data_IF_622288774105
#
_entry.id   IF_622288774105
#
_cell.length_a   1.000
_cell.length_b   1.000
_cell.length_c   1.000
_cell.angle_alpha   90.00
_cell.angle_beta   90.00
_cell.angle_gamma   90.00
#
_symmetry.space_group_name_H-M   'P 1'
#
loop_
_entity.id
_entity.type
_entity.pdbx_description
1 polymer ?
#
# COMPACT_ATOMS: atom_id res chain seq x y z
N UNK A 1 -13.32 -20.02 -6.36
CA UNK A 1 -13.59 -18.65 -6.75
C UNK A 1 -14.45 -17.97 -6.28
N UNK A 2 -14.23 -17.19 -5.50
CA UNK A 2 -15.59 -16.77 -5.09
C UNK A 2 -15.49 -14.96 -5.64
N UNK A 3 -16.22 -15.04 -6.60
CA UNK A 3 -16.24 -13.71 -7.67
C UNK A 3 -16.52 -12.69 -6.73
N UNK A 4 -15.43 -11.63 -6.44
CA UNK A 4 -16.28 -10.40 -5.81
C UNK A 4 -17.40 -9.73 -6.65
N UNK A 5 -17.91 -9.00 -6.14
CA UNK A 5 -19.62 -7.96 -6.54
C UNK A 5 -18.74 -7.24 -7.34
N UNK A 6 -18.91 -7.15 -8.84
CA UNK A 6 -18.35 -5.93 -9.62
C UNK A 6 -18.16 -4.81 -9.40
N UNK A 7 -19.03 -3.95 -8.17
CA UNK A 7 -19.14 -3.01 -7.73
C UNK A 7 -18.69 -3.22 -6.78
N UNK A 8 -17.84 -3.84 -5.86
CA UNK A 8 -17.19 -4.44 -4.90
C UNK A 8 -15.67 -3.04 -5.21
N UNK A 9 -15.62 -2.15 -3.78
CA UNK A 9 -15.09 -1.19 -4.35
C UNK A 9 -15.24 -0.17 -5.14
N UNK A 10 -15.99 0.07 -6.14
CA UNK A 10 -16.57 1.32 -6.92
C UNK A 10 -17.41 2.66 -6.08
N UNK A 11 -17.90 2.31 -5.12
CA UNK A 11 -18.58 3.26 -4.33
C UNK A 11 -17.83 3.79 -3.48
N UNK A 12 -17.98 5.67 -3.66
CA UNK A 12 -17.18 6.43 -2.34
C UNK A 12 -18.19 5.67 -1.05
N UNK A 13 -16.65 5.19 -0.33
CA UNK A 13 -17.57 5.03 1.82
C UNK A 13 -17.90 6.99 1.75
N UNK A 14 -18.53 7.14 2.37
CA UNK A 14 -19.26 8.27 3.77
C UNK A 14 -18.37 8.73 4.48
N UNK A 15 -17.25 9.22 5.26
CA UNK A 15 -16.80 9.49 6.15
C UNK A 15 -15.70 9.56 6.30
N UNK A 16 -15.15 9.49 4.86
CA UNK A 16 -13.05 9.58 4.52
C UNK A 16 -12.60 10.65 4.99
N UNK A 17 -11.35 10.78 5.97
CA UNK A 17 -11.28 11.61 6.43
C UNK A 17 -9.46 11.81 5.82
N UNK A 18 -8.89 12.89 5.78
CA UNK A 18 -7.54 12.39 5.26
C UNK A 18 -6.48 13.93 5.88
N UNK A 19 -5.34 13.58 6.55
CA UNK A 19 -4.68 13.93 7.39
C UNK A 19 -3.47 14.23 7.13
N UNK A 20 -3.21 15.65 6.51
CA UNK A 20 -1.31 15.55 6.44
C UNK A 20 -0.57 15.47 7.46
N UNK A 21 0.55 14.35 7.79
CA UNK A 21 1.07 14.53 9.31
C UNK A 21 2.10 15.95 8.60
N UNK A 22 2.35 17.33 9.60
CA UNK A 22 3.29 17.55 10.02
C UNK A 22 4.01 17.97 10.62
N UNK A 23 5.38 17.04 9.95
CA UNK A 23 7.00 16.40 10.56
C UNK A 23 7.37 17.56 11.58
N UNK A 24 7.21 18.84 11.23
CA UNK A 24 8.15 20.18 11.56
C UNK A 24 7.26 20.10 13.53
N UNK A 25 5.96 19.35 13.60
CA UNK A 25 5.28 19.67 14.90
C UNK A 25 5.20 18.50 15.35
N UNK A 26 5.97 17.42 15.00
CA UNK A 26 5.86 15.91 15.27
C UNK A 26 7.43 15.83 16.34
N UNK A 27 7.67 14.98 17.00
CA UNK A 27 9.15 14.34 17.60
C UNK A 27 10.19 13.75 16.46
N UNK A 28 9.91 13.77 15.20
CA UNK A 28 10.19 13.60 13.91
C UNK A 28 10.82 14.58 13.14
N UNK A 29 11.61 15.30 13.55
CA UNK A 29 11.87 16.81 12.44
C UNK A 29 13.08 16.27 11.31
N UNK A 30 13.10 15.06 11.55
CA UNK A 30 14.19 14.91 10.38
C UNK A 30 13.35 14.07 9.26
N UNK A 31 11.84 14.14 9.43
CA UNK A 31 11.08 14.26 8.01
C UNK A 31 10.14 15.03 7.66
N UNK A 32 11.00 16.92 7.72
CA UNK A 32 10.10 17.95 7.99
C UNK A 32 9.98 17.82 5.86
N UNK A 33 10.82 17.15 5.64
CA UNK A 33 11.02 17.32 3.66
C UNK A 33 10.09 16.04 3.65
N UNK A 34 9.86 15.61 4.10
CA UNK A 34 9.18 14.20 3.78
C UNK A 34 7.43 14.28 3.92
N UNK A 35 6.69 13.70 3.06
CA UNK A 35 5.48 13.34 3.10
C UNK A 35 4.67 11.91 3.32
N UNK A 36 3.50 12.64 4.72
CA UNK A 36 2.74 11.51 5.03
C UNK A 36 1.17 11.98 5.34
N UNK A 37 0.50 10.91 4.96
CA UNK A 37 -0.87 11.20 5.17
C UNK A 37 -1.76 10.24 5.68
N UNK A 38 -2.34 10.48 6.51
CA UNK A 38 -3.35 9.26 7.47
C UNK A 38 -4.58 9.22 6.58
N UNK A 39 -5.50 8.66 5.87
CA UNK A 39 -6.43 8.42 5.22
C UNK A 39 -7.09 7.41 6.29
N UNK A 40 -7.96 8.21 6.96
CA UNK A 40 -9.23 6.93 7.84
C UNK A 40 -10.50 7.14 7.08
N UNK A 41 -10.82 5.70 7.04
CA UNK A 41 -12.39 5.13 6.59
C UNK A 41 -12.28 4.48 5.20
N UNK A 42 -11.19 4.42 4.57
CA UNK A 42 -11.24 4.06 3.09
C UNK A 42 -12.04 3.09 2.51
N UNK A 43 -11.61 2.10 3.71
CA UNK A 43 -12.57 0.75 3.67
C UNK A 43 -13.76 0.72 4.82
N UNK A 44 -14.89 0.08 4.49
CA UNK A 44 -15.95 -0.18 5.34
C UNK A 44 -15.81 -1.24 6.43
N UNK A 45 -16.42 -1.22 7.51
CA UNK A 45 -16.61 -2.82 8.29
C UNK A 45 -16.59 -3.93 7.03
N UNK A 46 -17.65 -3.68 6.19
CA UNK A 46 -18.03 -5.11 5.40
C UNK A 46 -17.10 -5.06 4.62
N UNK A 47 -16.49 -3.94 3.77
CA UNK A 47 -15.35 -4.28 2.69
C UNK A 47 -14.43 -4.67 3.20
N UNK A 48 -13.88 -4.49 4.04
CA UNK A 48 -12.65 -5.16 5.37
C UNK A 48 -12.95 -6.85 4.84
N UNK A 49 -13.78 -7.42 5.50
CA UNK A 49 -13.88 -8.76 5.74
C UNK A 49 -14.39 -9.38 4.47
N UNK A 50 -15.02 -8.74 3.59
CA UNK A 50 -15.26 -9.42 1.76
C UNK A 50 -13.91 -9.10 1.11
N UNK A 51 -13.16 -8.53 1.54
CA UNK A 51 -11.76 -7.80 0.92
C UNK A 51 -10.78 -9.55 1.48
N UNK A 52 -11.10 -9.54 2.83
CA UNK A 52 -9.72 -10.56 3.35
C UNK A 52 -11.28 -11.58 2.89
N UNK A 53 -12.13 -11.97 3.11
CA UNK A 53 -12.58 -13.67 2.67
C UNK A 53 -12.50 -13.90 1.35
N UNK A 54 -12.15 -12.81 0.31
CA UNK A 54 -11.52 -12.99 -1.29
C UNK A 54 -10.26 -13.26 -1.28
N UNK A 55 -9.37 -12.81 -0.39
CA UNK A 55 -8.09 -12.95 -0.64
C UNK A 55 -7.36 -14.39 0.49
N UNK A 56 -8.21 -14.50 1.21
CA UNK A 56 -8.21 -16.07 2.34
C UNK A 56 -8.91 -16.69 0.75
N UNK A 57 -9.75 -16.66 0.61
CA UNK A 57 -10.14 -17.87 -0.74
C UNK A 57 -9.01 -17.62 -1.90
N UNK A 58 -8.30 -17.15 -2.10
CA UNK A 58 -7.26 -16.99 -3.20
C UNK A 58 -6.07 -17.84 -2.92
N UNK A 59 -5.55 -18.24 -1.63
CA UNK A 59 -4.58 -19.22 -1.13
C UNK A 59 -3.87 -18.43 0.12
N UNK A 60 -3.53 -19.80 0.37
CA UNK A 60 -3.13 -20.01 1.94
C UNK A 60 -2.37 -18.88 1.98
N UNK A 61 -2.42 -18.87 3.60
CA UNK A 61 -1.26 -17.87 4.52
C UNK A 61 0.02 -19.01 4.49
N UNK A 62 1.27 -17.94 4.19
CA UNK A 62 2.38 -18.74 4.00
C UNK A 62 3.11 -17.47 4.83
N UNK A 63 4.48 -17.72 5.45
CA UNK A 63 5.24 -17.12 6.25
C UNK A 63 6.07 -16.39 5.66
N UNK A 64 6.14 -14.91 6.35
CA UNK A 64 6.85 -14.12 4.87
C UNK A 64 8.04 -14.14 5.36
N UNK A 65 8.48 -14.25 3.88
CA UNK A 65 10.17 -15.06 3.57
C UNK A 65 10.31 -13.42 3.16
N UNK A 66 11.86 -13.26 3.38
CA UNK A 66 12.62 -12.07 2.99
C UNK A 66 13.30 -12.50 1.57
N UNK A 67 13.91 -11.34 1.31
CA UNK A 67 14.50 -11.78 -0.05
C UNK A 67 16.10 -11.37 0.17
N UNK A 68 16.60 -12.24 -0.40
CA UNK A 68 18.48 -12.38 0.15
C UNK A 68 19.10 -11.96 -0.71
N UNK A 69 18.74 -11.40 -1.80
CA UNK A 69 19.64 -11.28 -3.18
C UNK A 69 19.62 -12.75 -4.10
N UNK A 70 19.75 -12.64 -5.39
CA UNK A 70 20.27 -13.54 -6.36
C UNK A 70 19.12 -14.51 -6.39
N UNK A 71 17.45 -13.89 -6.32
CA UNK A 71 16.61 -14.72 -6.44
C UNK A 71 16.39 -15.95 -5.84
N UNK A 72 17.35 -15.35 -4.18
CA UNK A 72 17.09 -16.95 -2.99
C UNK A 72 15.96 -16.23 -1.80
N UNK A 73 15.70 -16.57 -1.62
CA UNK A 73 14.69 -16.07 -0.27
C UNK A 73 14.75 -17.19 1.12
N UNK A 74 15.25 -16.51 2.38
CA UNK A 74 14.71 -16.78 3.61
C UNK A 74 13.83 -16.57 3.97
N UNK A 75 14.19 -17.73 5.41
CA UNK A 75 13.00 -17.83 6.18
C UNK A 75 13.74 -16.88 7.48
N UNK A 76 13.36 -15.49 7.71
CA UNK A 76 13.94 -14.69 9.07
C UNK A 76 13.11 -14.84 9.80
N UNK A 77 13.54 -15.55 11.10
CA UNK A 77 12.37 -16.12 12.09
C UNK A 77 12.49 -15.14 13.17
N UNK A 78 13.50 -13.81 13.59
CA UNK A 78 13.53 -12.94 14.26
C UNK A 78 13.08 -11.81 13.15
N UNK A 79 12.94 -11.06 12.30
CA UNK A 79 12.54 -10.24 11.76
C UNK A 79 10.89 -10.10 11.26
N UNK A 80 10.70 -11.30 10.12
CA UNK A 80 9.28 -11.21 9.77
C UNK A 80 8.24 -12.39 9.92
N UNK A 81 8.53 -12.30 11.18
CA UNK A 81 7.60 -13.23 11.68
C UNK A 81 5.89 -13.45 11.45
N UNK A 82 5.49 -12.58 10.27
CA UNK A 82 4.24 -12.44 9.98
C UNK A 82 3.91 -13.21 9.50
N UNK A 83 2.50 -14.18 8.99
CA UNK A 83 1.98 -14.66 7.82
C UNK A 83 1.61 -13.57 6.67
N UNK A 84 1.84 -14.33 5.71
CA UNK A 84 1.43 -13.44 4.27
C UNK A 84 0.69 -14.37 3.60
N UNK A 85 -0.19 -13.50 3.02
CA UNK A 85 -1.05 -13.83 1.81
C UNK A 85 -0.78 -13.27 0.60
N UNK A 86 -0.37 -13.64 -0.34
CA UNK A 86 -0.67 -12.77 -1.55
C UNK A 86 -1.74 -13.31 -2.66
N UNK A 87 -2.25 -12.15 -2.58
CA UNK A 87 -3.58 -12.11 -3.60
C UNK A 87 -2.88 -11.29 -5.15
N UNK A 88 -2.89 -11.93 -6.21
CA UNK A 88 -2.82 -10.98 -7.49
C UNK A 88 -4.20 -10.36 -8.03
N UNK A 89 -4.68 -9.10 -8.13
CA UNK A 89 -6.00 -8.57 -8.38
C UNK A 89 -5.79 -7.33 -8.87
N UNK A 90 -5.30 -7.04 -9.95
CA UNK A 90 -5.12 -5.69 -10.82
C UNK A 90 -6.05 -4.89 -10.01
N UNK A 91 -7.54 -5.10 -10.38
CA UNK A 91 -8.82 -4.83 -10.11
C UNK A 91 -8.82 -3.92 -9.09
N UNK A 92 -8.79 -4.96 -7.48
CA UNK A 92 -9.04 -4.83 -6.59
C UNK A 92 -7.89 -3.33 -6.23
N UNK A 93 -6.83 -3.53 -6.95
CA UNK A 93 -5.80 -2.79 -6.66
C UNK A 93 -5.53 -1.22 -7.31
N UNK A 94 -6.51 -1.74 -8.74
CA UNK A 94 -6.82 0.07 -8.80
C UNK A 94 -7.87 0.40 -8.23
N UNK A 95 -9.62 -0.45 -7.71
CA UNK A 95 -9.86 0.12 -6.92
C UNK A 95 -9.75 1.05 -6.20
N UNK A 96 -9.02 0.35 -5.38
CA UNK A 96 -8.35 0.97 -3.69
C UNK A 96 -7.62 1.98 -4.30
N UNK A 97 -6.80 1.96 -5.23
CA UNK A 97 -5.43 3.10 -5.62
C UNK A 97 -6.56 4.50 -6.32
N UNK A 98 -7.73 4.44 -6.77
CA UNK A 98 -9.00 5.38 -7.43
C UNK A 98 -9.44 6.28 -5.74
N UNK A 99 -9.75 5.56 -4.71
CA UNK A 99 -10.18 5.87 -3.55
C UNK A 99 -9.07 6.86 -2.83
N UNK A 100 -8.16 6.43 -2.90
CA UNK A 100 -7.28 6.71 -2.02
C UNK A 100 -6.10 8.07 -2.56
N UNK A 101 -6.06 7.88 -4.01
CA UNK A 101 -5.16 9.22 -4.42
C UNK A 101 -5.60 10.56 -4.61
N UNK A 102 -6.84 10.78 -4.36
CA UNK A 102 -7.75 11.95 -4.30
C UNK A 102 -6.94 12.51 -2.96
N UNK A 103 -6.81 11.80 -1.65
CA UNK A 103 -6.42 12.71 -0.98
C UNK A 103 -5.16 12.64 -0.47
N UNK A 104 -4.27 12.15 -1.64
CA UNK A 104 -2.64 12.40 -1.44
C UNK A 104 -2.08 12.95 -2.73
N UNK A 105 -2.41 13.82 -3.38
CA UNK A 105 -1.90 14.90 -4.43
C UNK A 105 -0.62 14.67 -4.59
N UNK A 106 -0.08 15.31 -3.54
CA UNK A 106 1.25 15.67 -3.90
C UNK A 106 2.72 13.95 -4.23
N UNK A 107 1.56 13.00 -3.99
CA UNK A 107 2.60 11.68 -4.10
C UNK A 107 2.31 11.19 -5.22
N UNK A 108 0.86 11.71 -5.86
CA UNK A 108 0.84 11.53 -7.50
C UNK A 108 1.46 11.88 -8.67
N UNK A 109 2.31 13.09 -8.13
CA UNK A 109 3.48 14.27 -9.00
C UNK A 109 4.60 13.65 -8.47
N UNK A 110 5.64 13.55 -8.86
CA UNK A 110 7.09 13.90 -8.22
C UNK A 110 7.68 14.52 -9.47
N UNK A 111 8.33 15.79 -9.04
CA UNK A 111 9.10 16.61 -10.09
C UNK A 111 10.22 16.82 -9.50
N UNK A 112 11.20 16.31 -9.86
CA UNK A 112 12.73 16.41 -9.18
C UNK A 112 13.19 15.90 -8.01
N UNK A 113 12.80 14.71 -7.41
CA UNK A 113 12.68 14.34 -6.91
C UNK A 113 13.85 13.04 -6.88
N UNK A 114 15.05 13.63 -6.55
CA UNK A 114 16.60 12.65 -6.96
C UNK A 114 16.34 11.54 -6.09
N UNK A 115 16.02 11.34 -4.79
CA UNK A 115 16.48 10.23 -4.14
C UNK A 115 15.37 9.46 -4.36
N UNK A 116 14.07 9.21 -4.98
CA UNK A 116 12.80 8.51 -5.29
C UNK A 116 13.02 7.85 -6.84
N UNK A 117 13.38 9.26 -7.82
CA UNK A 117 13.73 9.14 -9.33
C UNK A 117 14.50 8.95 -9.74
N UNK A 118 16.02 8.73 -8.78
CA UNK A 118 17.42 8.64 -9.51
C UNK A 118 18.04 9.92 -9.91
N UNK A 119 19.45 10.21 -9.51
CA UNK A 119 19.99 11.87 -9.59
C UNK A 119 19.80 12.01 -11.36
N UNK A 120 19.84 11.30 -12.71
CA UNK A 120 19.69 11.19 -13.56
C UNK A 120 18.15 11.58 -14.29
N UNK A 121 17.18 11.23 -13.97
CA UNK A 121 15.80 11.49 -14.08
C UNK A 121 15.58 13.01 -13.86
N UNK A 122 15.88 13.34 -12.32
CA UNK A 122 15.94 14.60 -11.93
C UNK A 122 16.73 15.44 -12.43
N UNK A 123 17.98 15.65 -13.07
CA UNK A 123 18.47 16.14 -13.87
C UNK A 123 18.21 16.13 -15.40
N UNK A 124 17.37 15.17 -15.75
CA UNK A 124 17.01 15.90 -17.25
C UNK A 124 15.38 16.41 -16.89
N UNK A 125 15.24 16.63 -15.77
CA UNK A 125 13.65 17.59 -15.51
C UNK A 125 12.23 16.90 -15.87
N UNK A 126 12.63 15.24 -15.80
CA UNK A 126 11.42 14.37 -15.53
C UNK A 126 10.41 14.51 -14.69
N UNK A 127 9.23 14.44 -14.73
CA UNK A 127 8.15 14.68 -13.92
C UNK A 127 7.64 13.36 -13.73
N UNK A 128 7.35 12.12 -12.84
CA UNK A 128 6.87 10.94 -12.84
C UNK A 128 5.30 11.16 -12.05
N UNK A 129 4.23 10.34 -12.83
CA UNK A 129 3.18 10.31 -12.39
C UNK A 129 2.57 8.87 -11.93
N UNK A 130 2.16 8.84 -11.11
CA UNK A 130 1.64 7.50 -9.79
C UNK A 130 0.94 6.77 -11.10
N UNK A 131 1.04 6.01 -11.40
CA UNK A 131 -0.09 5.36 -12.78
C UNK A 131 -1.18 4.45 -11.93
N UNK A 132 -0.88 3.78 -10.84
CA UNK A 132 -1.40 2.71 -9.79
C UNK A 132 -0.38 2.09 -8.65
N UNK A 133 -1.16 1.07 -8.35
CA UNK A 133 -0.92 0.31 -6.89
C UNK A 133 -0.23 -0.67 -7.95
N UNK A 134 0.46 -2.13 -7.03
CA UNK A 134 1.26 -2.95 -7.13
C UNK A 134 -0.14 -3.67 -7.41
N UNK A 135 -0.15 -4.60 -8.67
CA UNK A 135 -1.48 -5.80 -8.49
C UNK A 135 -1.21 -6.74 -7.71
N UNK A 136 0.04 -6.88 -7.13
CA UNK A 136 0.19 -7.86 -5.98
C UNK A 136 0.07 -7.35 -4.61
N UNK A 137 -1.40 -7.50 -4.65
CA UNK A 137 -1.59 -7.63 -2.80
C UNK A 137 -1.00 -8.40 -1.81
N UNK A 138 -0.64 -7.59 -1.07
CA UNK A 138 0.07 -8.64 0.34
C UNK A 138 -0.70 -8.37 1.32
N UNK A 139 -1.30 -9.43 2.28
CA UNK A 139 -2.03 -9.27 3.25
C UNK A 139 -1.17 -9.88 4.55
N UNK A 140 -0.90 -9.06 5.61
CA UNK A 140 -0.18 -9.65 6.71
C UNK A 140 -0.98 -10.18 8.00
N UNK A 141 -0.39 -10.95 8.16
CA UNK A 141 -0.57 -11.43 9.71
C UNK A 141 -0.08 -11.28 10.98
N UNK A 142 0.05 -10.35 11.56
CA UNK A 142 0.35 -10.33 12.65
C UNK A 142 -0.41 -11.43 14.29
N UNK A 143 0.78 -12.36 14.84
CA UNK A 143 -0.18 -13.30 16.31
C UNK A 143 1.07 -12.15 17.14
N UNK A 144 0.13 -12.99 18.29
CA UNK A 144 1.01 -12.14 19.77
C UNK A 144 3.07 -12.74 19.82
N UNK A 145 2.93 -11.56 20.06
CA UNK A 145 4.55 -11.14 20.22
C UNK A 145 5.31 -10.84 18.99
N UNK A 146 4.64 -10.53 17.86
CA UNK A 146 5.13 -10.38 16.66
C UNK A 146 5.11 -9.03 16.23
#
# INVERSE_FOLDING_TARGET
>A
MTSLPTDFLSTPVSGVTATRIDFDNTPLPEYADLQAYVVDNVLSAHERATLLSAAQASGPWQRAMIKVGNGRQRQEDDQCKCGRLIWDSPEVAQKVWDRVKVFVPEITILVRQAELTGGSAAMRGEVWETSRLNKRLRFLKYEGGE
#
